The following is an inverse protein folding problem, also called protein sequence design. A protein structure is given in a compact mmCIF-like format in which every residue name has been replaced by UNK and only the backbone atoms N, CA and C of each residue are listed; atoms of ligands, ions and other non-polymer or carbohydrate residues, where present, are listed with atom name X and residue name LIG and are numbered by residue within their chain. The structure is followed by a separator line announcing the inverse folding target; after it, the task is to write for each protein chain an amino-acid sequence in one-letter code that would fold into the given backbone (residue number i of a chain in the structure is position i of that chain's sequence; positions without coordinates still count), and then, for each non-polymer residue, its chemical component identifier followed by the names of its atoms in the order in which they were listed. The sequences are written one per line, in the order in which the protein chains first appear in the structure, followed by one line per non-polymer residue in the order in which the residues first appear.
data_IF_335191302387
#
_entry.id   IF_335191302387
#
_cell.length_a   1.000
_cell.length_b   1.000
_cell.length_c   1.000
_cell.angle_alpha   90.00
_cell.angle_beta   90.00
_cell.angle_gamma   90.00
#
_symmetry.space_group_name_H-M   'P 1'
#
loop_
_entity.id
_entity.type
_entity.pdbx_description
1 polymer ?
#
# COMPACT_ATOMS: atom_id res chain seq x y z
N UNK A 1 -25.00 40.33 1.84
CA UNK A 1 -23.60 39.49 1.40
C UNK A 1 -23.17 40.25 0.05
N UNK A 2 -21.86 40.83 0.60
CA UNK A 2 -20.93 41.24 -0.05
C UNK A 2 -20.32 41.00 -1.81
N UNK A 3 -21.49 40.48 -2.73
CA UNK A 3 -20.95 39.66 -3.61
C UNK A 3 -19.13 40.00 -3.97
N UNK A 4 -18.64 41.33 -3.77
CA UNK A 4 -17.58 41.42 -4.41
C UNK A 4 -16.90 40.59 -3.41
N UNK A 5 -16.82 40.78 -1.92
CA UNK A 5 -15.95 39.53 -1.22
C UNK A 5 -15.96 38.36 -1.29
N UNK A 6 -16.90 37.61 -1.87
CA UNK A 6 -17.25 36.26 -2.24
C UNK A 6 -16.24 36.16 -2.99
N UNK A 7 -16.57 36.94 -4.14
CA UNK A 7 -16.15 36.66 -5.73
C UNK A 7 -14.36 36.66 -5.07
N UNK A 8 -13.77 37.51 -4.65
CA UNK A 8 -12.66 37.75 -4.47
C UNK A 8 -11.97 36.71 -3.54
N UNK A 9 -12.45 36.08 -2.76
CA UNK A 9 -12.00 35.04 -2.15
C UNK A 9 -12.16 33.76 -2.92
N UNK A 10 -13.47 33.15 -4.07
CA UNK A 10 -13.44 32.67 -4.84
C UNK A 10 -11.91 32.41 -5.82
N UNK A 11 -11.60 33.58 -5.86
CA UNK A 11 -10.83 33.50 -7.04
C UNK A 11 -9.19 33.34 -7.05
N UNK A 12 -9.09 33.36 -4.95
CA UNK A 12 -8.01 33.27 -4.20
C UNK A 12 -7.64 32.16 -4.06
N UNK A 13 -8.89 31.34 -3.49
CA UNK A 13 -9.25 29.73 -3.65
C UNK A 13 -9.13 29.07 -5.60
N UNK A 14 -9.38 29.27 -6.29
CA UNK A 14 -9.04 28.93 -7.29
C UNK A 14 -7.86 28.97 -7.74
N UNK A 15 -7.26 30.79 -7.40
CA UNK A 15 -5.77 30.48 -7.51
C UNK A 15 -4.60 29.66 -6.89
N UNK A 16 -5.41 29.38 -5.57
CA UNK A 16 -4.58 28.30 -4.66
C UNK A 16 -4.96 27.26 -5.51
N UNK A 17 -5.87 26.71 -5.52
CA UNK A 17 -6.34 25.24 -6.75
C UNK A 17 -5.25 24.66 -7.41
N UNK A 18 -5.07 26.04 -8.22
CA UNK A 18 -3.90 26.30 -9.77
C UNK A 18 -2.51 25.80 -9.10
N UNK A 19 -2.42 26.73 -8.47
CA UNK A 19 -1.09 26.61 -7.84
C UNK A 19 -0.82 25.12 -7.36
N UNK A 20 -1.59 24.66 -6.05
CA UNK A 20 -1.60 23.03 -5.64
C UNK A 20 -1.58 21.99 -7.29
N UNK A 21 -2.52 22.25 -8.21
CA UNK A 21 -2.52 21.40 -9.48
C UNK A 21 -1.14 21.21 -9.79
N UNK A 22 -0.55 22.43 -9.82
CA UNK A 22 0.65 22.49 -10.59
C UNK A 22 2.03 21.73 -9.65
N UNK A 23 2.28 22.09 -8.74
CA UNK A 23 3.01 21.68 -7.88
C UNK A 23 2.70 19.88 -7.81
N UNK A 24 1.57 19.36 -7.60
CA UNK A 24 1.14 17.95 -7.57
C UNK A 24 1.36 17.55 -8.49
N UNK A 25 1.51 18.05 -10.08
CA UNK A 25 1.56 17.66 -11.48
C UNK A 25 3.53 17.49 -11.94
N UNK A 26 4.31 18.23 -11.05
CA UNK A 26 5.59 18.55 -11.43
C UNK A 26 6.11 17.29 -10.19
N UNK A 27 5.30 17.37 -8.89
CA UNK A 27 5.77 16.60 -7.61
C UNK A 27 5.76 14.55 -8.47
N UNK A 28 4.48 14.28 -9.09
CA UNK A 28 4.56 13.63 -9.58
C UNK A 28 5.15 13.00 -10.87
N UNK A 29 5.52 13.71 -11.69
CA UNK A 29 7.12 13.89 -12.44
C UNK A 29 8.11 13.10 -12.71
N UNK A 30 8.43 14.52 -11.65
CA UNK A 30 9.87 14.22 -11.02
C UNK A 30 9.83 12.76 -10.44
N UNK A 31 8.91 12.32 -9.24
CA UNK A 31 9.06 10.83 -8.27
C UNK A 31 8.37 9.94 -9.72
N UNK A 32 8.08 10.03 -11.19
CA UNK A 32 8.01 9.03 -11.99
C UNK A 32 9.17 9.13 -12.57
N UNK A 33 10.40 9.79 -12.27
CA UNK A 33 11.35 10.29 -13.57
C UNK A 33 12.31 9.82 -12.81
N UNK A 34 12.33 9.88 -11.82
CA UNK A 34 13.44 9.15 -10.52
C UNK A 34 13.34 8.01 -10.43
N UNK A 35 11.72 7.33 -10.21
CA UNK A 35 11.70 5.95 -10.16
C UNK A 35 11.88 4.98 -11.35
N UNK A 36 11.40 5.49 -12.76
CA UNK A 36 11.90 4.88 -13.74
C UNK A 36 13.42 4.99 -14.09
N UNK A 37 14.02 6.04 -13.61
CA UNK A 37 15.66 5.70 -14.03
C UNK A 37 16.61 5.00 -12.47
N UNK A 38 16.18 5.38 -11.30
CA UNK A 38 16.49 4.22 -10.82
C UNK A 38 16.21 2.56 -11.19
N UNK A 39 15.19 1.90 -12.00
CA UNK A 39 14.44 0.82 -12.27
C UNK A 39 15.52 0.43 -13.56
N UNK A 40 15.51 1.83 -14.24
CA UNK A 40 16.72 1.54 -15.59
C UNK A 40 17.92 1.01 -15.04
N UNK A 41 18.79 1.68 -14.06
CA UNK A 41 20.07 2.09 -13.70
C UNK A 41 19.96 -0.02 -13.42
N UNK A 42 19.49 0.11 -11.90
CA UNK A 42 19.46 -1.19 -11.52
C UNK A 42 18.87 -2.69 -12.72
N UNK A 43 18.58 -2.34 -13.67
CA UNK A 43 18.03 -3.49 -14.54
C UNK A 43 19.77 -3.41 -15.44
N UNK A 44 20.30 -2.35 -15.47
CA UNK A 44 21.67 -2.57 -16.38
C UNK A 44 22.92 -3.25 -15.45
N UNK A 45 22.80 -3.12 -14.14
CA UNK A 45 23.84 -3.19 -13.50
C UNK A 45 23.76 -4.84 -12.92
N UNK A 46 22.23 -5.50 -12.76
CA UNK A 46 21.70 -6.94 -12.55
C UNK A 46 22.16 -7.30 -13.97
N UNK A 47 21.90 -6.49 -15.63
CA UNK A 47 22.24 -7.04 -16.78
C UNK A 47 23.69 -7.61 -16.84
N UNK A 48 24.67 -6.21 -16.30
CA UNK A 48 25.72 -6.43 -16.60
C UNK A 48 26.32 -7.63 -15.58
N UNK A 49 25.88 -7.91 -14.29
CA UNK A 49 26.44 -8.71 -13.25
C UNK A 49 26.05 -10.01 -13.89
N UNK A 50 24.98 -9.96 -14.37
CA UNK A 50 24.60 -11.73 -15.25
C UNK A 50 25.33 -12.30 -15.76
N UNK A 51 26.22 -10.88 -16.72
CA UNK A 51 26.85 -11.57 -18.16
C UNK A 51 28.27 -11.97 -17.56
N UNK A 52 28.63 -11.23 -15.97
CA UNK A 52 30.04 -12.42 -15.13
C UNK A 52 30.03 -13.16 -14.97
N UNK A 53 28.36 -14.30 -14.55
CA UNK A 53 28.30 -14.95 -13.81
C UNK A 53 28.37 -16.71 -14.78
N UNK A 54 29.12 -17.12 -14.50
CA UNK A 54 29.54 -18.62 -15.04
C UNK A 54 28.00 -19.15 -15.76
N UNK A 55 28.12 -20.63 -16.81
CA UNK A 55 27.11 -21.17 -17.46
C UNK A 55 26.45 -21.92 -16.17
N UNK A 56 27.43 -22.60 -14.84
CA UNK A 56 27.04 -22.82 -13.89
C UNK A 56 26.13 -22.61 -12.77
N UNK A 57 26.63 -21.34 -12.43
CA UNK A 57 26.00 -20.71 -12.10
C UNK A 57 24.33 -20.32 -12.15
N UNK A 58 24.46 -19.80 -13.68
CA UNK A 58 23.14 -19.44 -14.48
C UNK A 58 22.66 -20.42 -14.17
N UNK A 59 23.05 -22.21 -14.70
CA UNK A 59 21.84 -23.18 -14.51
C UNK A 59 21.32 -23.55 -13.25
N UNK A 60 22.41 -23.16 -12.09
CA UNK A 60 21.77 -23.02 -10.60
C UNK A 60 21.13 -22.32 -10.18
N UNK A 61 20.81 -21.16 -10.29
CA UNK A 61 20.25 -19.94 -10.47
C UNK A 61 18.75 -20.01 -11.02
N UNK A 62 19.18 -20.77 -12.20
CA UNK A 62 17.71 -21.12 -12.82
C UNK A 62 17.47 -19.79 -14.07
N UNK A 63 17.75 -19.82 -15.83
CA UNK A 63 17.08 -18.39 -16.20
C UNK A 63 15.97 -17.97 -15.90
N UNK A 64 14.63 -18.46 -15.46
CA UNK A 64 13.48 -18.43 -15.46
C UNK A 64 13.17 -17.61 -14.25
N UNK A 65 14.21 -17.78 -13.13
CA UNK A 65 14.17 -16.78 -12.29
C UNK A 65 15.13 -15.62 -12.47
N UNK A 66 16.23 -15.35 -12.57
CA UNK A 66 16.65 -14.27 -13.51
C UNK A 66 15.74 -13.41 -14.36
N UNK A 67 15.05 -14.06 -15.64
CA UNK A 67 14.28 -13.00 -15.59
C UNK A 67 13.68 -12.42 -14.80
N UNK A 68 12.45 -13.30 -14.14
CA UNK A 68 11.47 -12.64 -12.99
C UNK A 68 12.48 -12.02 -12.25
N UNK A 69 13.93 -11.64 -11.58
CA UNK A 69 14.50 -10.99 -10.88
C UNK A 69 14.76 -9.72 -11.33
N UNK A 70 14.94 -9.49 -13.25
CA UNK A 70 15.31 -8.38 -13.95
C UNK A 70 13.55 -7.69 -14.22
N UNK A 71 12.57 -8.35 -14.59
CA UNK A 71 11.08 -8.04 -14.82
C UNK A 71 10.59 -7.94 -13.58
N UNK A 72 9.60 -8.74 -12.76
CA UNK A 72 8.71 -8.48 -11.66
C UNK A 72 9.00 -7.89 -10.66
N UNK A 73 10.41 -8.27 -10.43
CA UNK A 73 11.00 -7.37 -8.85
C UNK A 73 11.14 -6.42 -9.01
N UNK A 74 11.73 -6.47 -10.16
CA UNK A 74 12.69 -4.69 -10.42
C UNK A 74 11.22 -3.55 -10.50
N UNK A 75 10.34 -4.47 -11.05
CA UNK A 75 9.19 -3.45 -11.64
C UNK A 75 8.57 -3.29 -9.99
N UNK A 76 8.81 -3.79 -9.33
CA UNK A 76 8.23 -3.87 -7.66
C UNK A 76 8.71 -3.07 -6.89
N UNK A 77 10.03 -2.70 -7.06
CA UNK A 77 10.76 -1.93 -6.29
C UNK A 77 10.68 -0.90 -6.84
N UNK A 78 10.68 -0.67 -8.31
CA UNK A 78 9.94 0.71 -8.86
C UNK A 78 9.04 1.18 -8.65
N UNK A 79 8.08 0.52 -7.95
CA UNK A 79 6.75 0.71 -8.14
C UNK A 79 6.40 1.30 -6.62
N UNK A 80 7.32 0.94 -5.87
CA UNK A 80 7.48 1.35 -4.33
C UNK A 80 8.16 2.70 -4.31
N UNK A 81 9.68 2.99 -5.00
CA UNK A 81 10.37 3.81 -4.90
C UNK A 81 9.26 4.84 -5.23
N UNK A 82 8.33 5.27 -6.24
CA UNK A 82 7.90 6.02 -6.86
C UNK A 82 6.83 6.03 -5.90
N UNK A 83 5.94 5.57 -5.02
CA UNK A 83 5.07 5.42 -4.08
C UNK A 83 5.37 5.93 -2.70
N UNK A 84 6.89 5.72 -2.43
CA UNK A 84 7.81 6.35 -1.44
C UNK A 84 7.42 7.76 -1.97
N UNK A 85 8.50 8.26 -2.95
CA UNK A 85 8.89 9.94 -3.17
C UNK A 85 7.73 10.52 -2.98
N UNK A 86 6.16 9.78 -3.59
CA UNK A 86 5.10 10.58 -3.61
C UNK A 86 4.54 10.81 -2.47
N UNK A 87 4.25 9.77 -1.39
CA UNK A 87 3.15 10.24 -0.66
C UNK A 87 4.31 9.82 0.49
N UNK A 88 5.31 9.14 1.26
CA UNK A 88 6.23 9.28 2.45
C UNK A 88 6.64 10.97 3.33
N UNK A 89 6.70 11.59 2.27
CA UNK A 89 7.16 13.25 2.45
C UNK A 89 5.78 13.85 2.34
N UNK A 90 4.51 13.54 1.54
CA UNK A 90 3.13 14.77 1.25
C UNK A 90 2.54 13.83 2.76
N UNK A 91 2.17 12.58 2.70
CA UNK A 91 0.78 12.31 3.87
C UNK A 91 1.17 12.96 5.54
N UNK A 92 2.25 12.94 5.78
CA UNK A 92 3.02 13.37 7.03
C UNK A 92 2.35 14.79 7.36
N UNK A 93 3.38 15.48 6.48
CA UNK A 93 2.71 17.13 6.40
C UNK A 93 1.26 17.77 6.02
N UNK A 94 0.44 16.86 5.57
CA UNK A 94 -0.88 17.06 5.47
C UNK A 94 -1.76 16.39 6.63
N UNK A 95 -1.34 15.32 7.02
CA UNK A 95 -1.62 15.14 8.62
C UNK A 95 -1.43 16.28 9.91
N UNK A 96 -0.09 16.14 9.80
CA UNK A 96 0.65 17.41 10.79
C UNK A 96 -0.28 18.97 10.86
N UNK A 97 -0.03 19.21 8.97
CA UNK A 97 -0.79 20.53 8.74
C UNK A 97 -2.24 20.56 9.07
N UNK A 98 -3.29 19.71 8.73
CA UNK A 98 -4.67 19.71 8.95
C UNK A 98 -4.59 19.84 10.97
N UNK A 99 -3.68 19.19 11.39
CA UNK A 99 -3.82 19.35 12.89
C UNK A 99 -3.11 20.75 13.66
N UNK A 100 -2.25 21.13 13.25
CA UNK A 100 -1.75 22.67 13.86
C UNK A 100 -3.09 23.54 12.72
N UNK A 101 -3.45 23.57 11.62
CA UNK A 101 -4.53 24.01 11.30
C UNK A 101 -6.09 24.05 12.03
N UNK A 102 -6.00 23.04 12.81
CA UNK A 102 -7.34 22.90 13.54
C UNK A 102 -7.21 23.50 15.00
N UNK A 103 -5.67 23.68 15.79
CA UNK A 103 -5.50 23.91 16.87
C UNK A 103 -5.32 25.96 16.51
N UNK A 104 -5.25 26.09 15.19
CA UNK A 104 -5.21 27.86 15.21
C UNK A 104 -7.03 27.97 15.04
N UNK A 105 -7.52 27.12 14.77
CA UNK A 105 -9.32 27.43 14.55
C UNK A 105 -9.83 27.42 16.44
N UNK A 106 -9.83 26.33 17.17
CA UNK A 106 -10.03 25.87 18.22
C UNK A 106 -9.44 24.69 19.02
N UNK A 107 -8.52 24.90 19.93
CA UNK A 107 -8.29 23.87 20.88
C UNK A 107 -9.05 22.74 21.22
N UNK A 108 -10.15 23.25 21.66
CA UNK A 108 -11.09 21.95 22.09
C UNK A 108 -11.32 20.96 21.30
N UNK A 109 -11.65 21.72 19.89
CA UNK A 109 -12.14 20.80 18.71
C UNK A 109 -10.76 19.95 17.85
N UNK A 110 -9.35 20.83 18.07
CA UNK A 110 -8.20 20.18 18.11
C UNK A 110 -7.89 18.79 18.83
N UNK A 111 -8.17 18.41 20.33
CA UNK A 111 -8.30 17.49 20.99
C UNK A 111 -9.24 16.33 20.25
N UNK A 112 -9.65 16.99 20.06
CA UNK A 112 -10.71 15.27 19.49
C UNK A 112 -9.83 14.92 17.76
N UNK A 113 -8.99 15.37 17.45
CA UNK A 113 -8.04 15.30 16.63
C UNK A 113 -6.98 14.27 17.36
N UNK A 114 -6.31 14.96 18.00
CA UNK A 114 -5.60 14.01 18.99
C UNK A 114 -5.92 12.64 19.53
N UNK A 115 -7.19 12.62 19.44
CA UNK A 115 -7.95 10.86 20.33
C UNK A 115 -8.60 10.53 19.09
N UNK A 116 -8.94 10.68 18.26
CA UNK A 116 -8.95 10.24 16.85
C UNK A 116 -7.95 9.33 15.75
N UNK A 117 -6.87 10.64 15.69
CA UNK A 117 -5.76 9.96 14.59
C UNK A 117 -4.93 8.69 15.17
N UNK A 118 -4.71 8.59 16.68
CA UNK A 118 -3.88 7.81 17.47
C UNK A 118 -5.01 6.51 17.56
N UNK A 119 -6.62 6.66 17.62
CA UNK A 119 -7.36 5.22 17.44
C UNK A 119 -7.34 5.14 16.18
N UNK A 120 -7.50 5.73 14.88
CA UNK A 120 -7.67 5.48 14.37
C UNK A 120 -6.17 4.75 13.54
N UNK A 121 -5.19 5.19 14.02
CA UNK A 121 -3.77 4.22 13.80
C UNK A 121 -3.61 3.38 14.27
N UNK A 122 -4.21 2.88 15.26
CA UNK A 122 -4.19 1.76 16.14
C UNK A 122 -5.06 0.59 15.71
N UNK A 123 -6.03 1.21 14.93
CA UNK A 123 -6.79 0.24 14.25
C UNK A 123 -6.64 -0.04 12.45
N UNK A 124 -6.11 0.55 12.19
CA UNK A 124 -5.71 0.80 10.87
C UNK A 124 -4.09 -0.40 10.66
N UNK A 125 -3.21 -0.42 11.21
CA UNK A 125 -1.97 -0.53 11.63
C UNK A 125 -2.47 -1.97 12.25
N UNK A 126 -3.55 -2.32 13.21
CA UNK A 126 -3.86 -3.55 13.72
C UNK A 126 -4.33 -4.57 13.16
N UNK A 127 -5.33 -4.40 12.07
CA UNK A 127 -6.25 -5.11 10.74
C UNK A 127 -4.90 -4.99 9.75
N UNK A 128 -3.85 -4.29 9.56
CA UNK A 128 -3.47 -4.68 8.34
C UNK A 128 -1.96 -5.75 9.40
N UNK A 129 -1.32 -5.40 10.65
CA UNK A 129 -0.63 -6.34 10.97
C UNK A 129 -0.92 -8.04 11.26
N UNK A 130 -2.95 -7.82 11.30
CA UNK A 130 -3.46 -8.83 11.83
C UNK A 130 -3.41 -9.79 10.20
N UNK A 131 -3.86 -8.92 9.04
CA UNK A 131 -4.29 -9.65 7.49
C UNK A 131 -2.34 -9.92 7.23
N UNK A 132 -1.32 -9.77 7.55
CA UNK A 132 -0.16 -10.08 6.86
C UNK A 132 0.06 -11.77 7.31
N UNK A 133 -0.10 -12.18 8.46
CA UNK A 133 0.00 -13.63 8.75
C UNK A 133 -1.41 -14.16 7.91
N UNK A 134 -1.85 -13.78 7.69
CA UNK A 134 -3.33 -14.63 7.16
C UNK A 134 -3.19 -14.41 5.60
N UNK A 135 -2.69 -13.88 4.94
CA UNK A 135 -2.32 -13.56 3.38
C UNK A 135 -1.40 -14.86 2.99
N UNK A 136 0.46 -14.53 4.24
CA UNK A 136 1.10 -15.28 4.04
C UNK A 136 0.47 -16.94 4.30
N UNK A 137 -0.43 -17.69 4.87
CA UNK A 137 -1.43 -18.63 5.10
C UNK A 137 -2.16 -19.05 3.74
N UNK A 138 -2.78 -17.85 3.26
CA UNK A 138 -3.39 -18.02 1.84
C UNK A 138 -2.49 -18.51 0.56
N UNK A 139 -1.09 -17.85 0.68
CA UNK A 139 -0.26 -18.01 -0.25
C UNK A 139 0.48 -19.34 -0.32
N UNK A 140 0.81 -19.87 0.97
CA UNK A 140 1.03 -21.20 1.75
C UNK A 140 0.02 -22.31 1.00
N UNK A 141 -1.40 -22.00 0.90
CA UNK A 141 -1.95 -22.85 0.56
C UNK A 141 -2.47 -23.06 -0.89
N UNK A 142 -1.78 -22.00 -1.31
CA UNK A 142 -1.94 -21.61 -3.16
C UNK A 142 -0.70 -22.76 -3.56
N UNK A 143 0.74 -22.11 -3.36
CA UNK A 143 1.28 -23.33 -3.46
C UNK A 143 1.38 -24.72 -3.52
N UNK A 144 0.54 -25.10 -2.30
CA UNK A 144 0.57 -26.33 -2.27
C UNK A 144 -0.45 -27.01 -3.48
N UNK A 145 -1.43 -26.17 -4.18
CA UNK A 145 -2.69 -26.70 -4.92
C UNK A 145 -1.78 -26.57 -6.27
N UNK A 146 -1.01 -25.37 -6.58
CA UNK A 146 0.02 -25.70 -7.49
C UNK A 146 0.93 -26.79 -7.92
N UNK A 147 1.32 -27.13 -6.15
CA UNK A 147 2.40 -28.25 -6.56
C UNK A 147 1.20 -29.81 -6.60
N UNK A 148 -0.26 -29.40 -6.12
CA UNK A 148 -0.58 -30.80 -6.61
C UNK A 148 -1.06 -30.82 -8.32
N UNK A 149 -1.52 -29.89 -8.40
CA UNK A 149 -1.45 -29.60 -9.90
C UNK A 149 -0.28 -29.85 -10.91
N UNK A 150 0.82 -29.77 -10.51
CA UNK A 150 2.07 -29.71 -11.17
C UNK A 150 2.08 -31.58 -11.45
N UNK A 151 2.30 -31.95 -9.77
CA UNK A 151 1.88 -33.37 -9.57
C UNK A 151 1.53 -34.49 -10.77
N UNK A 152 -0.16 -33.93 -10.30
CA UNK A 152 -0.62 -34.26 -11.43
C UNK A 152 -1.01 -34.72 -13.16
N UNK A 153 -0.37 -33.36 -13.38
CA UNK A 153 -0.13 -33.48 -15.15
C UNK A 153 1.06 -33.57 -15.46
N UNK A 154 2.12 -33.92 -14.34
CA UNK A 154 3.62 -34.60 -14.88
C UNK A 154 2.96 -36.15 -14.65
N UNK A 155 2.36 -36.42 -13.62
CA UNK A 155 1.85 -37.58 -13.24
C UNK A 155 0.58 -38.30 -14.28
N UNK A 156 0.02 -37.62 -15.04
CA UNK A 156 -0.67 -38.12 -15.93
C UNK A 156 -1.11 -39.80 -16.17
N UNK A 157 0.13 -40.11 -16.64
CA UNK A 157 0.11 -41.88 -17.21
C UNK A 157 0.02 -42.68 -16.23
N UNK A 158 0.92 -42.16 -15.29
CA UNK A 158 0.66 -43.12 -14.18
C UNK A 158 -0.33 -43.11 -12.81
N UNK A 159 -1.30 -41.90 -13.13
CA UNK A 159 -2.59 -41.79 -12.08
C UNK A 159 -3.62 -42.91 -13.45
N UNK A 160 -3.57 -43.05 -14.49
CA UNK A 160 -4.58 -43.10 -15.38
C UNK A 160 -4.03 -44.89 -15.56
N UNK A 161 -3.38 -45.13 -15.74
CA UNK A 161 -2.44 -46.59 -15.53
C UNK A 161 -3.07 -47.36 -14.61
N UNK A 162 -3.25 -46.90 -13.22
CA UNK A 162 -3.41 -47.21 -11.60
C UNK A 162 -4.91 -46.86 -11.73
N UNK A 163 -5.42 -46.06 -12.45
CA UNK A 163 -7.11 -46.22 -12.11
C UNK A 163 -7.33 -45.43 -10.87
N UNK A 164 -6.45 -44.10 -10.61
CA UNK A 164 -6.29 -42.91 -9.12
C UNK A 164 -6.57 -41.75 -9.61
N UNK A 165 -7.91 -41.29 -10.57
CA UNK A 165 -7.93 -40.27 -11.04
C UNK A 165 -9.35 -39.93 -9.47
N UNK A 166 -9.50 -40.35 -9.05
CA UNK A 166 -11.21 -40.02 -8.51
C UNK A 166 -10.49 -39.73 -6.86
N UNK A 167 -9.56 -40.39 -6.50
CA UNK A 167 -8.15 -40.03 -5.42
C UNK A 167 -7.35 -38.89 -5.51
N UNK A 168 -7.02 -38.63 -6.47
CA UNK A 168 -6.25 -37.28 -6.80
C UNK A 168 -7.44 -36.34 -6.97
N UNK A 169 -8.53 -36.56 -7.36
CA UNK A 169 -9.74 -35.34 -7.53
C UNK A 169 -10.32 -34.92 -5.89
N UNK A 170 -10.22 -35.86 -5.54
CA UNK A 170 -10.67 -35.62 -3.85
C UNK A 170 -9.41 -34.95 -2.83
N UNK A 171 -8.06 -35.36 -3.19
CA UNK A 171 -7.37 -34.58 -3.07
C UNK A 171 -6.86 -33.34 -3.10
N UNK A 172 -7.07 -32.73 -4.23
CA UNK A 172 -7.15 -31.39 -5.24
C UNK A 172 -8.26 -30.59 -4.44
N UNK A 173 -9.59 -31.73 -4.03
CA UNK A 173 -10.91 -30.66 -3.69
C UNK A 173 -10.30 -30.75 -2.00
N UNK A 174 -10.11 -31.43 -1.64
CA UNK A 174 -9.70 -31.04 -0.09
C UNK A 174 -8.67 -29.73 0.18
N UNK A 175 -7.48 -29.71 -0.35
CA UNK A 175 -6.43 -28.60 -0.63
C UNK A 175 -7.30 -27.29 -1.40
N UNK A 176 -8.23 -27.31 -2.51
CA UNK A 176 -9.39 -26.41 -2.51
C UNK A 176 -10.10 -25.89 -1.65
N UNK A 177 -10.73 -26.81 -0.81
CA UNK A 177 -11.59 -26.26 0.32
C UNK A 177 -10.71 -25.69 1.75
N UNK A 178 -9.72 -26.02 2.00
CA UNK A 178 -9.02 -25.75 2.63
C UNK A 178 -8.44 -24.53 2.71
N UNK A 179 -8.29 -24.42 1.10
CA UNK A 179 -7.87 -22.68 0.85
C UNK A 179 -8.45 -21.52 0.91
N UNK A 180 -9.90 -22.13 0.20
CA UNK A 180 -11.18 -21.36 0.58
C UNK A 180 -11.30 -21.18 1.85
N UNK A 181 -11.37 -22.06 3.04
CA UNK A 181 -11.43 -21.18 4.23
C UNK A 181 -10.47 -20.08 4.68
N UNK A 182 -9.21 -20.59 4.66
CA UNK A 182 -8.16 -19.40 4.93
C UNK A 182 -8.44 -18.17 4.01
N UNK A 183 -8.29 -18.18 3.11
CA UNK A 183 -9.13 -16.95 2.11
C UNK A 183 -10.32 -15.85 2.44
N UNK A 184 -11.17 -16.50 2.77
CA UNK A 184 -12.69 -16.18 3.56
C UNK A 184 -12.09 -15.83 4.46
N UNK A 185 -11.27 -16.31 5.68
CA UNK A 185 -11.23 -15.71 6.87
C UNK A 185 -10.14 -14.82 6.83
N UNK A 186 -9.26 -14.69 5.75
CA UNK A 186 -8.19 -13.55 5.68
C UNK A 186 -8.94 -12.05 4.99
N UNK A 187 -10.00 -12.33 4.28
CA UNK A 187 -11.10 -11.48 3.69
C UNK A 187 -12.05 -11.21 4.46
N UNK A 188 -12.51 -11.98 5.34
CA UNK A 188 -13.25 -11.24 6.27
C UNK A 188 -12.75 -10.05 7.35
N UNK A 189 -11.50 -10.85 7.77
CA UNK A 189 -10.65 -9.41 8.61
C UNK A 189 -10.17 -8.06 7.57
N UNK A 190 -9.73 -8.47 6.71
CA UNK A 190 -9.69 -7.39 5.52
C UNK A 190 -10.74 -6.19 5.29
N UNK A 191 -11.76 -6.88 5.25
CA UNK A 191 -13.27 -6.46 4.52
C UNK A 191 -13.52 -5.49 6.14
N UNK A 192 -13.04 -5.61 7.18
CA UNK A 192 -13.83 -4.88 8.87
C UNK A 192 -13.27 -3.63 7.97
N UNK A 193 -11.47 -3.53 7.90
CA UNK A 193 -11.00 -1.88 7.63
C UNK A 193 -11.61 -0.84 7.76
N UNK A 194 -12.20 -1.17 6.48
CA UNK A 194 -13.33 0.41 6.08
C UNK A 194 -14.80 0.55 6.87
N UNK A 195 -15.48 -0.38 7.86
CA UNK A 195 -16.96 -0.44 8.28
C UNK A 195 -15.76 0.15 9.71
N UNK A 196 -14.99 -0.18 10.45
CA UNK A 196 -14.56 -0.09 11.62
C UNK A 196 -13.67 1.65 11.38
N UNK A 197 -13.14 1.95 10.28
CA UNK A 197 -12.38 2.85 10.44
C UNK A 197 -13.44 4.25 10.11
N UNK A 198 -14.49 4.33 9.10
CA UNK A 198 -15.88 4.74 9.18
C UNK A 198 -16.47 5.24 10.13
N UNK A 199 -16.65 3.91 10.99
CA UNK A 199 -17.47 4.08 12.28
C UNK A 199 -16.70 5.19 13.08
N UNK A 200 -15.38 5.08 13.20
CA UNK A 200 -15.02 5.32 14.07
C UNK A 200 -14.43 7.50 13.31
N UNK A 201 -14.28 7.82 12.13
CA UNK A 201 -14.38 8.56 11.83
C UNK A 201 -15.47 9.55 12.07
N UNK A 202 -16.49 8.57 11.53
CA UNK A 202 -18.23 9.43 12.02
C UNK A 202 -18.90 9.54 13.41
N UNK A 203 -18.33 8.67 14.36
CA UNK A 203 -18.16 8.99 15.80
C UNK A 203 -17.49 10.77 15.86
N UNK A 204 -15.96 10.51 15.68
CA UNK A 204 -15.75 11.63 15.74
C UNK A 204 -15.88 12.90 15.03
N UNK A 205 -16.66 12.78 13.93
CA UNK A 205 -17.24 13.67 13.23
C UNK A 205 -18.73 14.44 13.89
N UNK A 206 -19.04 14.01 14.47
CA UNK A 206 -20.24 13.64 15.21
C UNK A 206 -19.97 14.60 16.19
N UNK A 207 -19.16 13.95 17.91
CA UNK A 207 -18.46 14.73 18.15
C UNK A 207 -17.87 15.91 17.98
N UNK A 208 -17.66 16.31 17.28
CA UNK A 208 -16.83 17.75 16.56
C UNK A 208 -17.75 18.25 15.94
N UNK A 209 -18.77 18.34 15.03
CA UNK A 209 -20.14 18.81 15.25
C UNK A 209 -20.75 19.38 16.03
N UNK A 210 -20.86 18.74 17.15
CA UNK A 210 -21.71 18.88 18.46
C UNK A 210 -20.96 19.69 18.96
N UNK A 211 -19.76 19.87 19.46
CA UNK A 211 -19.07 20.47 19.91
C UNK A 211 -18.98 21.88 19.34
N UNK A 212 -18.75 21.94 18.11
CA UNK A 212 -18.76 23.00 16.91
C UNK A 212 -20.13 23.84 17.15
N UNK A 213 -21.35 22.96 17.05
CA UNK A 213 -22.24 23.82 17.04
C UNK A 213 -22.87 24.16 18.53
N UNK A 214 -22.50 23.82 19.68
CA UNK A 214 -22.39 24.68 20.70
C UNK A 214 -21.66 25.54 20.65
N UNK A 215 -20.40 25.54 20.06
CA UNK A 215 -19.85 26.82 19.76
C UNK A 215 -19.74 28.45 18.86
N UNK A 216 -20.84 27.95 17.58
CA UNK A 216 -21.33 28.74 17.22
C UNK A 216 -22.08 29.35 17.72
N UNK A 217 -23.40 28.42 18.20
CA UNK A 217 -24.65 29.52 18.95
C UNK A 217 -23.78 29.94 19.92
N UNK A 218 -22.67 29.74 20.93
CA UNK A 218 -22.10 30.95 21.66
C UNK A 218 -21.30 31.83 21.20
N UNK A 219 -21.19 32.08 19.51
CA UNK A 219 -20.29 32.94 19.16
C UNK A 219 -18.71 32.86 18.89
N UNK A 220 -18.40 31.24 19.20
CA UNK A 220 -16.88 31.54 19.33
C UNK A 220 -16.35 31.03 18.27
N UNK A 221 -17.20 30.27 17.33
CA UNK A 221 -16.82 29.63 15.70
C UNK A 221 -17.60 30.16 15.28
N UNK A 222 -17.40 30.61 13.69
CA UNK A 222 -17.87 30.41 12.64
C UNK A 222 -18.63 28.98 11.81
N UNK A 223 -19.54 28.84 11.02
CA UNK A 223 -20.06 27.72 10.85
C UNK A 223 -18.74 27.57 9.71
N UNK A 224 -18.19 28.11 9.06
CA UNK A 224 -17.32 27.78 7.62
C UNK A 224 -16.02 27.24 8.51
N UNK A 225 -15.85 27.70 9.60
CA UNK A 225 -14.61 27.44 10.80
C UNK A 225 -15.23 25.50 11.05
N UNK A 226 -16.22 25.62 11.21
CA UNK A 226 -16.50 23.93 11.77
C UNK A 226 -16.77 22.94 10.51
N UNK A 227 -17.12 23.23 8.94
CA UNK A 227 -17.09 22.87 8.09
C UNK A 227 -15.88 22.92 7.69
N UNK A 228 -14.50 23.52 7.86
CA UNK A 228 -12.98 23.49 7.52
C UNK A 228 -12.50 22.34 8.55
N UNK A 229 -12.76 22.12 9.72
CA UNK A 229 -12.36 21.01 10.91
C UNK A 229 -13.05 20.01 9.98
N UNK A 230 -14.26 19.31 9.81
CA UNK A 230 -14.97 17.96 9.37
C UNK A 230 -13.94 18.29 8.09
N UNK A 231 -13.42 19.02 7.06
CA UNK A 231 -12.94 18.17 6.00
C UNK A 231 -11.08 17.69 6.56
N UNK A 232 -10.63 18.62 7.03
CA UNK A 232 -9.58 18.41 7.90
C UNK A 232 -9.77 16.88 8.58
N UNK A 233 -10.63 16.71 9.90
CA UNK A 233 -10.32 15.38 9.61
C UNK A 233 -10.46 14.31 8.80
N UNK A 234 -11.72 14.33 7.41
CA UNK A 234 -11.77 13.38 6.72
C UNK A 234 -10.18 13.17 5.77
N UNK A 235 -9.62 14.78 5.46
CA UNK A 235 -8.10 14.50 4.93
C UNK A 235 -7.61 13.59 5.63
N UNK A 236 -7.61 13.47 7.00
CA UNK A 236 -6.55 12.91 7.65
C UNK A 236 -6.84 10.83 7.37
N UNK A 237 -7.94 11.09 7.41
CA UNK A 237 -8.41 9.72 7.40
C UNK A 237 -7.77 8.78 5.91
N UNK A 238 -8.19 9.85 4.96
CA UNK A 238 -7.69 9.08 3.95
C UNK A 238 -5.82 9.29 3.58
N UNK A 239 -5.10 9.90 3.99
CA UNK A 239 -3.80 9.85 4.27
C UNK A 239 -3.33 8.78 5.10
N UNK A 240 -3.88 8.22 6.01
CA UNK A 240 -3.57 7.61 7.37
C UNK A 240 -3.92 5.97 6.21
N UNK A 241 -5.06 5.65 5.43
CA UNK A 241 -5.45 4.66 4.66
C UNK A 241 -3.75 4.81 3.78
N UNK A 242 -3.85 5.91 2.82
CA UNK A 242 -2.60 5.71 2.28
C UNK A 242 -1.43 5.57 2.67
N UNK A 243 -0.61 5.57 3.92
CA UNK A 243 0.15 5.02 4.69
C UNK A 243 0.19 3.89 4.83
N UNK A 244 -1.33 3.44 5.49
CA UNK A 244 -0.93 1.49 5.70
C UNK A 244 -0.68 1.04 4.49
N UNK A 245 -1.37 1.32 3.21
CA UNK A 245 -0.83 0.65 1.81
C UNK A 245 0.49 0.66 1.50
N UNK A 246 1.23 1.73 1.44
CA UNK A 246 2.73 2.06 1.29
C UNK A 246 3.51 1.02 2.26
N UNK A 247 3.09 1.46 3.61
CA UNK A 247 4.06 -0.32 4.68
C UNK A 247 3.71 -1.44 3.73
N UNK A 248 2.44 -1.29 3.44
CA UNK A 248 2.51 -2.96 2.47
C UNK A 248 3.35 -3.30 1.40
N UNK A 249 3.39 -2.06 0.48
CA UNK A 249 4.28 -1.85 -0.56
C UNK A 249 5.47 -1.83 -0.24
N UNK A 250 6.11 -1.47 0.71
CA UNK A 250 7.54 -1.49 1.06
C UNK A 250 8.10 -2.81 1.34
N UNK A 251 7.13 -3.61 2.34
CA UNK A 251 7.44 -4.99 3.07
C UNK A 251 7.57 -5.70 1.88
N UNK A 252 6.58 -5.18 0.59
CA UNK A 252 6.96 -6.06 -1.02
C UNK A 252 7.83 -6.01 -1.66
N UNK A 253 8.63 -4.66 -1.68
CA UNK A 253 9.00 -4.18 -2.14
C UNK A 253 10.71 -4.90 -1.84
N UNK A 254 10.90 -4.60 -0.74
CA UNK A 254 11.51 -5.27 0.49
C UNK A 254 12.23 -6.43 0.11
N UNK A 255 10.98 -7.23 0.22
CA UNK A 255 11.20 -8.71 -0.03
C UNK A 255 12.10 -9.10 -1.87
N UNK A 256 11.64 -8.22 -2.50
CA UNK A 256 11.87 -8.35 -4.16
C UNK A 256 13.67 -7.83 -4.20
N UNK A 257 13.78 -6.62 -3.69
CA UNK A 257 15.15 -6.12 -3.13
C UNK A 257 16.05 -7.00 -2.49
N UNK A 258 15.62 -7.72 -1.54
CA UNK A 258 16.69 -9.11 -1.07
C UNK A 258 17.31 -10.13 -2.02
N UNK A 259 15.93 -10.04 -2.87
CA UNK A 259 15.74 -10.96 -3.63
C UNK A 259 16.93 -10.77 -5.32
N UNK A 260 16.97 -9.94 -5.61
CA UNK A 260 17.95 -9.08 -6.61
C UNK A 260 18.98 -9.14 -5.97
N UNK A 261 19.08 -8.69 -4.69
CA UNK A 261 21.05 -8.74 -3.87
C UNK A 261 20.92 -9.42 -3.77
N UNK A 262 20.39 -11.24 -3.71
CA UNK A 262 20.84 -12.71 -3.35
C UNK A 262 21.81 -13.04 -4.76
N UNK A 263 21.19 -12.24 -5.98
CA UNK A 263 22.00 -12.15 -7.24
C UNK A 263 23.00 -11.72 -7.04
N UNK A 264 22.92 -10.74 -6.98
CA UNK A 264 24.65 -9.56 -6.65
C UNK A 264 25.59 -10.07 -5.86
N UNK A 265 25.27 -11.05 -4.78
CA UNK A 265 25.99 -11.44 -3.78
C UNK A 265 26.61 -12.61 -4.57
N UNK A 266 26.21 -13.44 -5.43
CA UNK A 266 27.11 -14.74 -6.38
C UNK A 266 28.16 -13.84 -7.29
N UNK A 267 29.44 -14.24 -6.26
CA UNK A 267 30.64 -14.21 -6.88
C UNK A 267 30.91 -14.83 -8.47
N UNK A 268 31.18 -13.99 -9.45
CA UNK A 268 31.56 -14.45 -11.27
C UNK A 268 32.77 -15.46 -10.48
N UNK A 269 32.25 -16.54 -11.19
CA UNK A 269 33.52 -17.43 -11.51
C UNK A 269 34.13 -17.44 -12.66
N UNK A 270 33.77 -16.71 -13.61
CA UNK A 270 35.02 -16.70 -14.63
C UNK A 270 35.94 -15.66 -14.26
N UNK A 271 37.09 -15.53 -14.26
CA UNK A 271 38.12 -14.67 -14.76
C UNK A 271 38.07 -14.19 -15.72
N UNK A 272 37.97 -13.60 -16.75
CA UNK A 272 38.20 -12.98 -17.86
C UNK A 272 39.23 -12.04 -18.01
N UNK A 273 40.33 -13.24 -18.99
CA UNK A 273 41.82 -12.47 -18.84
C UNK A 273 41.90 -11.06 -19.43
#
# INVERSE_FOLDING_TARGET
GDIGYIATRALIMIGLGLVGLASSLTAQYFAAKAATGFATELRHSLFEHIQTLSFSEIDEIGTARLINRMTSDVNAVQSCVNMVIRLFLRSPFIVFGAMIMAFTIDVKCALIFCVAIPVLAVIVFGIMLASIPLYRKVQSGLDNILKITRENLTGTRVIRAFNREDDEIESFNRGNTSLRGVQLFAGKISALMNPVTFVVINVATVILLYTGAVKVDTGILTQGQVVALVNYMSQILVELIKLANLIIQVTKAVACANRIQEVFEIKAGMEFP
#
